data_IF_315470319199
#
_entry.id   IF_315470319199
#
_cell.length_a   1.000
_cell.length_b   1.000
_cell.length_c   1.000
_cell.angle_alpha   90.00
_cell.angle_beta   90.00
_cell.angle_gamma   90.00
#
_symmetry.space_group_name_H-M   'P 1'
#
loop_
_entity.id
_entity.type
_entity.pdbx_description
1 polymer ?
#
# COMPACT_ATOMS: atom_id res chain seq x y z
N UNK A 1 32.81 -11.36 4.19
CA UNK A 1 32.50 -10.38 4.21
C UNK A 1 30.55 -10.48 4.11
N UNK A 2 29.64 -10.59 5.08
CA UNK A 2 28.18 -11.00 5.27
C UNK A 2 27.52 -9.58 4.24
N UNK A 3 26.70 -10.32 3.20
CA UNK A 3 26.00 -9.49 2.11
C UNK A 3 24.66 -9.47 2.73
N UNK A 4 24.43 -8.54 3.45
CA UNK A 4 23.12 -8.19 4.17
C UNK A 4 22.42 -7.46 2.41
N UNK A 5 21.43 -9.02 2.21
CA UNK A 5 20.71 -7.89 0.81
C UNK A 5 19.01 -7.35 1.80
N UNK A 6 19.43 -6.19 1.99
CA UNK A 6 18.47 -4.84 2.17
C UNK A 6 17.24 -4.97 1.33
N UNK A 7 16.37 -5.99 1.45
CA UNK A 7 14.92 -6.38 1.13
C UNK A 7 14.31 -4.71 1.61
N UNK A 8 13.85 -4.16 0.69
CA UNK A 8 12.85 -2.97 0.76
C UNK A 8 11.72 -3.95 1.06
N UNK A 9 10.90 -3.73 2.07
CA UNK A 9 9.77 -4.46 1.94
C UNK A 9 8.58 -3.44 1.49
N UNK A 10 8.04 -3.92 0.50
CA UNK A 10 6.85 -3.20 0.02
C UNK A 10 5.39 -3.89 0.71
N UNK A 11 4.52 -3.21 0.45
CA UNK A 11 3.12 -3.33 0.91
C UNK A 11 1.96 -3.25 -0.17
N UNK A 12 1.08 -3.99 -0.66
CA UNK A 12 0.08 -4.00 -1.21
C UNK A 12 -1.39 -3.34 -0.53
N UNK A 13 -1.72 -2.50 -1.37
CA UNK A 13 -2.85 -1.78 -1.19
C UNK A 13 -3.97 -2.47 0.00
N UNK A 14 -4.07 -3.76 -0.10
CA UNK A 14 -4.77 -4.59 1.00
C UNK A 14 -3.91 -4.72 1.97
N UNK A 15 -2.93 -5.33 1.94
CA UNK A 15 -1.99 -5.14 3.47
C UNK A 15 -2.08 -3.63 4.06
N UNK A 16 -2.18 -2.46 3.47
CA UNK A 16 -1.70 -1.29 3.90
C UNK A 16 -3.30 -1.00 4.34
N UNK A 17 -4.36 -1.37 3.53
CA UNK A 17 -5.80 -1.54 3.93
C UNK A 17 -6.08 -1.87 5.13
N UNK A 18 -5.62 -3.06 5.66
CA UNK A 18 -5.71 -4.04 6.62
C UNK A 18 -4.51 -2.99 8.22
N UNK A 19 -3.64 -2.89 7.66
CA UNK A 19 -2.79 -2.03 8.75
C UNK A 19 -3.06 -0.82 9.28
N UNK A 20 -3.49 -0.15 8.22
CA UNK A 20 -4.36 1.30 8.49
C UNK A 20 -5.65 1.30 9.19
N UNK A 21 -6.75 0.72 8.55
CA UNK A 21 -8.20 0.34 8.23
C UNK A 21 -8.72 1.53 7.84
N UNK A 22 -7.82 1.87 6.87
CA UNK A 22 -8.28 2.82 5.65
C UNK A 22 -8.49 1.97 4.44
N UNK A 23 -10.17 1.92 3.84
CA UNK A 23 -10.38 1.26 2.96
C UNK A 23 -9.84 1.35 1.15
N UNK A 24 -9.50 0.92 0.23
CA UNK A 24 -9.01 0.65 -0.35
C UNK A 24 -9.41 1.86 -1.13
N UNK A 25 -10.75 2.20 -1.68
CA UNK A 25 -10.85 3.43 -2.35
C UNK A 25 -10.72 5.04 -1.93
N UNK A 26 -10.66 4.91 -0.38
CA UNK A 26 -9.65 6.19 0.00
C UNK A 26 -8.30 6.16 0.00
N UNK A 27 -7.89 4.96 0.48
CA UNK A 27 -6.55 4.79 0.10
C UNK A 27 -5.43 4.65 -1.43
N UNK A 28 -6.50 4.52 -2.41
CA UNK A 28 -5.74 5.00 -3.55
C UNK A 28 -6.11 6.73 -4.24
N UNK A 29 -7.20 6.92 -3.47
CA UNK A 29 -8.00 8.58 -3.84
C UNK A 29 -6.70 9.30 -2.74
N UNK A 30 -5.66 8.85 -0.96
CA UNK A 30 -4.66 9.03 -0.90
C UNK A 30 -3.34 9.46 -1.78
N UNK A 31 -3.40 8.21 -2.40
CA UNK A 31 -2.49 7.73 -3.16
C UNK A 31 -1.88 8.62 -4.47
N UNK A 32 -3.24 8.68 -4.94
CA UNK A 32 -3.03 9.57 -6.40
C UNK A 32 -2.95 11.36 -5.66
N UNK A 33 -3.35 11.71 -4.74
CA UNK A 33 -3.56 13.23 -4.13
C UNK A 33 -2.28 13.45 -3.17
N UNK A 34 -1.72 12.47 -2.88
CA UNK A 34 -0.66 12.89 -2.01
C UNK A 34 0.80 12.00 -2.12
N UNK A 35 0.64 11.81 -3.73
CA UNK A 35 2.07 11.17 -4.16
C UNK A 35 2.37 9.97 -3.51
N UNK A 36 1.42 9.20 -2.72
CA UNK A 36 1.69 8.18 -1.99
C UNK A 36 2.13 6.56 -2.65
N UNK A 37 3.43 6.00 -2.52
CA UNK A 37 2.99 4.53 -3.18
C UNK A 37 3.53 4.65 -4.67
N UNK A 38 3.58 3.53 -5.24
CA UNK A 38 3.73 3.39 -6.65
C UNK A 38 3.16 2.32 -7.47
N UNK A 39 2.10 2.60 -8.68
CA UNK A 39 1.77 1.45 -9.39
C UNK A 39 3.32 0.39 -9.85
N UNK A 40 3.37 -0.72 -9.59
CA UNK A 40 4.24 -1.52 -9.87
C UNK A 40 3.28 -2.91 -11.15
N UNK A 41 3.64 -3.32 -12.14
CA UNK A 41 3.48 -4.50 -12.65
C UNK A 41 3.61 -5.31 -11.57
N UNK A 42 2.65 -6.14 -11.37
CA UNK A 42 2.49 -7.13 -10.61
C UNK A 42 2.55 -8.42 -11.14
N UNK A 43 3.68 -9.38 -11.14
CA UNK A 43 3.84 -10.46 -11.79
C UNK A 43 2.79 -11.49 -11.27
N UNK A 44 1.77 -11.68 -11.60
CA UNK A 44 1.27 -12.50 -11.53
C UNK A 44 1.49 -13.96 -11.89
N UNK A 45 1.43 -14.88 -11.19
CA UNK A 45 1.47 -16.20 -11.78
C UNK A 45 -0.26 -16.92 -12.34
N UNK A 46 0.20 -17.32 -13.71
CA UNK A 46 -1.34 -17.67 -14.13
C UNK A 46 -1.63 -16.20 -15.44
N UNK A 47 -0.10 -15.10 -15.96
CA UNK A 47 -0.53 -14.63 -17.17
C UNK A 47 -1.08 -13.48 -17.65
N UNK A 48 -1.73 -13.00 -16.32
CA UNK A 48 -2.50 -11.45 -16.18
C UNK A 48 -1.56 -10.48 -15.84
N UNK A 49 -0.76 -9.67 -16.73
CA UNK A 49 0.50 -8.57 -15.75
C UNK A 49 -1.01 -7.62 -15.04
N UNK A 50 -1.59 -7.68 -13.83
CA UNK A 50 -2.11 -7.03 -13.27
C UNK A 50 -0.88 -5.27 -12.67
N UNK A 51 -1.64 -4.21 -12.79
CA UNK A 51 -1.08 -2.85 -12.25
C UNK A 51 -1.52 -3.31 -10.50
N UNK A 52 -0.36 -3.16 -9.74
CA UNK A 52 -1.10 -3.14 -8.27
C UNK A 52 -0.12 -1.81 -8.16
N UNK A 53 -0.92 -1.00 -6.46
CA UNK A 53 -0.42 -0.22 -6.21
C UNK A 53 0.64 -0.66 -4.74
N UNK A 54 2.08 -0.64 -4.64
CA UNK A 54 2.70 -0.89 -3.84
C UNK A 54 2.98 0.64 -3.14
N UNK A 55 3.02 0.24 -1.69
CA UNK A 55 3.49 1.25 -0.92
C UNK A 55 5.06 0.70 0.47
N UNK A 56 5.72 1.83 0.11
CA UNK A 56 6.89 1.71 1.35
C UNK A 56 6.33 1.49 2.58
N UNK A 57 7.62 1.24 3.43
CA UNK A 57 7.26 1.73 4.95
C UNK A 57 7.14 2.71 4.85
N UNK A 58 7.87 4.11 4.86
CA UNK A 58 7.30 5.16 4.72
C UNK A 58 6.32 5.88 4.42
N UNK A 59 5.39 5.25 3.47
CA UNK A 59 4.34 5.77 2.99
C UNK A 59 3.36 5.37 4.16
N UNK A 60 3.47 4.10 4.35
CA UNK A 60 2.27 3.27 5.58
C UNK A 60 2.49 4.06 6.82
N UNK A 61 4.25 4.32 7.36
CA UNK A 61 3.93 5.31 8.38
C UNK A 61 3.31 6.30 8.36
N UNK A 62 3.25 7.39 6.97
CA UNK A 62 3.15 8.26 6.99
C UNK A 62 1.20 8.44 6.79
N UNK A 63 1.01 7.18 6.18
CA UNK A 63 -0.83 6.58 6.29
C UNK A 63 -1.47 6.35 7.62
N UNK A 64 -0.39 5.78 8.46
CA UNK A 64 -1.08 5.70 10.03
C UNK A 64 -1.06 6.66 10.63
N UNK A 65 0.18 7.52 10.59
CA UNK A 65 0.10 9.01 11.77
C UNK A 65 -1.10 9.97 11.14
N UNK A 66 -1.19 10.11 9.87
CA UNK A 66 -1.59 11.18 9.17
C UNK A 66 -3.17 10.98 8.91
N UNK A 67 -3.07 9.75 8.72
CA UNK A 67 -5.23 9.77 7.84
C UNK A 67 -5.89 8.82 9.36
N UNK A 68 -6.79 8.92 9.80
CA UNK A 68 -7.96 8.52 10.51
C UNK A 68 -8.50 6.93 9.76
N UNK A 69 -8.59 6.37 10.50
CA UNK A 69 -9.19 4.88 9.85
C UNK A 69 -10.73 5.20 9.36
N UNK A 70 -11.09 4.62 8.50
CA UNK A 70 -12.35 4.72 7.80
C UNK A 70 -12.93 4.33 8.80
N UNK A 71 -14.27 5.32 9.01
CA UNK A 71 -15.45 4.92 9.84
C UNK A 71 -16.61 4.51 9.05
N UNK A 72 -16.55 3.43 8.10
CA UNK A 72 -17.80 2.77 7.91
C UNK A 72 -18.83 2.08 8.74
N UNK A 73 -20.02 3.03 8.62
CA UNK A 73 -20.93 2.09 9.43
C UNK A 73 -20.73 0.70 9.05
N UNK A 74 -20.70 -0.59 9.58
CA UNK A 74 -21.43 -1.37 9.06
C UNK A 74 -22.46 -1.48 9.58
N UNK A 75 -23.08 -1.52 8.51
CA UNK A 75 -25.13 -1.84 8.28
C UNK A 75 -24.85 -3.32 8.92
#
# INVERSE_FOLDING_TARGET
MVTIKSSQKLFTADEVSRLTGICLDHLQSLARSKHLGFIARAAEAAGAQAEEWLFTNSDLMILTVLYPRCQHKSA
#
